data_IF_236146751157
#
_entry.id   IF_236146751157
#
_cell.length_a   1.000
_cell.length_b   1.000
_cell.length_c   1.000
_cell.angle_alpha   90.00
_cell.angle_beta   90.00
_cell.angle_gamma   90.00
#
_symmetry.space_group_name_H-M   'P 1'
#
loop_
_entity.id
_entity.type
_entity.pdbx_description
1 polymer ?
#
# COMPACT_ATOMS: atom_id res chain seq x y z
N UNK A 1 -33.65 -3.78 24.58
CA UNK A 1 -32.66 -3.04 24.22
C UNK A 1 -31.93 -3.75 22.92
N UNK A 2 -32.69 -3.15 22.35
CA UNK A 2 -32.90 -3.70 20.57
C UNK A 2 -30.70 -2.96 20.11
N UNK A 3 -30.45 -2.55 21.67
CA UNK A 3 -29.10 -1.83 21.10
C UNK A 3 -27.79 -2.66 21.38
N UNK A 4 -28.15 -3.62 22.08
CA UNK A 4 -26.78 -4.88 22.58
C UNK A 4 -26.49 -5.66 21.11
N UNK A 5 -27.66 -6.27 20.43
CA UNK A 5 -27.25 -6.89 19.23
C UNK A 5 -26.90 -5.77 18.10
N UNK A 6 -27.49 -4.79 17.56
CA UNK A 6 -26.86 -3.77 17.17
C UNK A 6 -25.41 -3.25 17.17
N UNK A 7 -24.72 -3.30 18.48
CA UNK A 7 -23.59 -3.23 19.21
C UNK A 7 -22.25 -4.37 18.62
N UNK A 8 -23.15 -5.40 18.97
CA UNK A 8 -22.33 -6.55 18.62
C UNK A 8 -22.28 -6.94 16.78
N UNK A 9 -22.78 -6.46 16.63
CA UNK A 9 -22.88 -6.65 14.63
C UNK A 9 -21.98 -5.14 14.23
N UNK A 10 -22.01 -4.45 14.71
CA UNK A 10 -21.03 -3.34 14.59
C UNK A 10 -19.37 -3.72 15.07
N UNK A 11 -19.56 -4.28 15.91
CA UNK A 11 -18.22 -4.52 16.69
C UNK A 11 -17.39 -5.58 15.58
N UNK A 12 -18.61 -6.71 15.52
CA UNK A 12 -17.62 -7.65 14.24
C UNK A 12 -17.44 -7.13 12.82
N UNK A 13 -18.33 -6.31 12.58
CA UNK A 13 -18.04 -5.34 11.56
C UNK A 13 -16.56 -4.67 11.18
N UNK A 14 -16.71 -3.89 12.46
CA UNK A 14 -15.59 -2.78 12.67
C UNK A 14 -14.04 -4.25 12.76
N UNK A 15 -14.29 -5.31 13.87
CA UNK A 15 -13.06 -5.59 13.63
C UNK A 15 -12.74 -6.87 12.02
N UNK A 16 -13.42 -7.30 11.25
CA UNK A 16 -13.66 -7.33 10.26
C UNK A 16 -12.43 -6.39 9.28
N UNK A 17 -12.85 -5.09 8.86
CA UNK A 17 -12.82 -3.83 8.12
C UNK A 17 -11.23 -3.60 8.48
N UNK A 18 -11.50 -3.60 10.08
CA UNK A 18 -9.61 -3.45 10.88
C UNK A 18 -8.93 -4.72 10.22
N UNK A 19 -9.03 -5.54 10.16
CA UNK A 19 -8.33 -7.07 9.62
C UNK A 19 -8.01 -7.22 8.25
N UNK A 20 -9.10 -6.51 7.18
CA UNK A 20 -8.72 -6.40 5.84
C UNK A 20 -7.87 -5.27 5.78
N UNK A 21 -7.70 -4.08 6.75
CA UNK A 21 -7.46 -3.14 6.52
C UNK A 21 -6.01 -3.35 6.66
N UNK A 22 -5.35 -3.72 7.73
CA UNK A 22 -4.20 -4.68 7.91
C UNK A 22 -3.58 -5.11 6.86
N UNK A 23 -4.56 -6.07 6.63
CA UNK A 23 -4.08 -7.12 5.15
C UNK A 23 -3.60 -6.19 4.00
N UNK A 24 -4.44 -5.12 3.94
CA UNK A 24 -4.32 -4.11 2.45
C UNK A 24 -3.17 -3.13 2.58
N UNK A 25 -2.47 -3.13 4.21
CA UNK A 25 -1.56 -2.01 4.33
C UNK A 25 -0.51 -2.89 4.50
N UNK A 26 -0.65 -3.84 5.05
CA UNK A 26 0.86 -4.77 4.91
C UNK A 26 1.73 -5.12 3.11
N UNK A 27 0.36 -5.23 2.43
CA UNK A 27 0.45 -5.84 0.84
C UNK A 27 1.19 -4.32 0.34
N UNK A 28 0.54 -3.23 0.69
CA UNK A 28 1.24 -2.20 0.21
C UNK A 28 2.63 -1.78 0.54
N UNK A 29 3.27 -2.41 2.14
CA UNK A 29 4.34 -2.65 2.22
C UNK A 29 5.25 -3.72 1.46
N UNK A 30 4.69 -4.77 0.81
CA UNK A 30 5.42 -5.42 0.83
C UNK A 30 5.70 -5.42 -0.77
N UNK A 31 4.79 -4.58 -1.63
CA UNK A 31 4.79 -3.72 -2.85
C UNK A 31 6.33 -2.53 -2.63
N UNK A 32 6.11 -1.79 -1.67
CA UNK A 32 7.42 -1.47 -1.41
C UNK A 32 8.73 -1.91 -1.14
N UNK A 33 8.85 -3.13 -0.15
CA UNK A 33 10.34 -4.02 -0.19
C UNK A 33 10.40 -4.31 -1.55
N UNK A 34 9.35 -4.78 -2.51
CA UNK A 34 9.78 -5.49 -3.95
C UNK A 34 10.18 -4.31 -4.76
N UNK A 35 9.89 -3.28 -4.90
CA UNK A 35 10.92 -2.37 -5.63
C UNK A 35 12.28 -2.02 -4.85
N UNK A 36 12.27 -1.83 -3.83
CA UNK A 36 13.58 -1.98 -3.16
C UNK A 36 14.61 -2.87 -3.23
N UNK A 37 14.23 -4.30 -3.16
CA UNK A 37 14.87 -5.24 -3.70
C UNK A 37 15.41 -5.33 -5.14
N UNK A 38 14.52 -5.01 -6.34
CA UNK A 38 14.94 -4.60 -7.21
C UNK A 38 15.85 -3.15 -7.83
N UNK A 39 15.53 -2.12 -6.82
CA UNK A 39 16.81 -1.58 -6.50
C UNK A 39 18.12 -1.87 -6.22
N UNK A 40 18.61 -2.72 -5.20
CA UNK A 40 19.29 -3.26 -4.93
C UNK A 40 19.96 -4.25 -5.41
N UNK A 41 18.86 -4.95 -6.51
CA UNK A 41 19.62 -5.85 -7.80
C UNK A 41 20.17 -5.02 -8.90
N UNK A 42 19.99 -3.44 -8.72
CA UNK A 42 20.28 -2.69 -10.01
C UNK A 42 19.86 -3.03 -10.98
N UNK A 43 18.42 -3.69 -11.17
CA UNK A 43 17.84 -3.64 -12.34
C UNK A 43 16.89 -2.64 -12.39
N UNK A 44 16.95 -1.75 -13.53
CA UNK A 44 16.28 -0.75 -13.85
C UNK A 44 14.76 -1.20 -14.38
N UNK A 45 14.29 -2.18 -15.58
CA UNK A 45 13.85 -2.98 -15.72
C UNK A 45 12.80 -3.24 -14.72
N UNK A 46 12.85 -3.69 -13.99
CA UNK A 46 12.91 -4.64 -13.03
C UNK A 46 11.96 -3.90 -11.75
N UNK A 47 12.93 -2.31 -10.94
CA UNK A 47 12.73 -1.85 -10.49
C UNK A 47 11.50 -1.17 -11.15
N UNK A 48 11.28 -0.41 -12.47
CA UNK A 48 10.37 0.79 -13.13
C UNK A 48 8.88 -0.89 -13.13
N UNK A 49 8.62 -1.84 -13.42
CA UNK A 49 7.87 -3.08 -13.28
C UNK A 49 7.51 -2.39 -12.10
N UNK A 50 8.24 -3.29 -10.75
CA UNK A 50 7.57 -3.04 -9.33
C UNK A 50 7.04 -1.36 -8.65
N UNK A 51 7.50 -0.68 -9.30
CA UNK A 51 7.08 0.65 -9.14
C UNK A 51 5.56 0.54 -9.49
N UNK A 52 5.62 0.77 -11.11
CA UNK A 52 4.37 0.51 -11.76
C UNK A 52 3.22 -0.14 -10.53
N UNK A 53 3.70 -1.32 -10.52
CA UNK A 53 2.70 -2.47 -9.56
C UNK A 53 2.45 -1.21 -7.90
N UNK A 54 3.49 -1.08 -7.53
CA UNK A 54 3.02 0.00 -6.47
C UNK A 54 2.73 0.95 -6.49
N UNK A 55 2.62 1.88 -7.47
CA UNK A 55 1.85 2.89 -7.94
C UNK A 55 -0.11 2.74 -7.82
N UNK A 56 0.21 1.40 -8.69
CA UNK A 56 -1.45 1.02 -9.14
C UNK A 56 -1.68 0.57 -7.33
N UNK A 57 -1.47 0.01 -6.65
CA UNK A 57 -2.13 -0.56 -5.74
C UNK A 57 -2.16 0.95 -4.53
N UNK A 58 -1.01 1.13 -4.47
CA UNK A 58 -1.24 2.41 -3.54
C UNK A 58 -2.03 3.79 -3.88
N UNK A 59 -2.63 3.50 -4.68
CA UNK A 59 -3.69 4.44 -5.76
C UNK A 59 -4.88 3.99 -4.84
N UNK A 60 -4.95 2.70 -5.27
CA UNK A 60 -6.39 2.03 -4.45
C UNK A 60 -6.51 1.92 -3.19
N UNK A 61 -5.48 2.05 -2.25
CA UNK A 61 -5.36 2.32 -0.90
C UNK A 61 -5.80 3.35 -0.92
N UNK A 62 -5.68 4.79 -1.90
CA UNK A 62 -5.74 6.09 -1.08
C UNK A 62 -7.05 6.65 -1.29
N UNK A 63 -7.61 5.34 -2.20
CA UNK A 63 -9.13 5.24 -2.81
C UNK A 63 -10.08 4.81 -1.79
N UNK A 64 -9.23 4.13 -0.92
CA UNK A 64 -9.96 3.11 0.20
C UNK A 64 -9.55 3.92 1.34
N UNK A 65 -9.24 4.83 1.48
CA UNK A 65 -8.57 5.49 2.81
C UNK A 65 -7.78 5.34 3.67
N UNK A 66 -7.03 4.22 3.21
CA UNK A 66 -5.87 3.07 4.15
C UNK A 66 -4.45 4.24 4.06
N UNK A 67 -4.55 5.28 3.36
CA UNK A 67 -3.14 6.06 3.04
C UNK A 67 -3.37 7.46 2.57
N UNK A 68 -2.73 8.81 3.03
CA UNK A 68 -3.15 9.67 2.21
C UNK A 68 -2.54 10.04 0.94
N UNK A 69 -3.11 10.47 -0.33
CA UNK A 69 -2.48 10.53 -1.14
C UNK A 69 -0.68 11.23 -1.42
N UNK A 70 -1.14 12.08 -0.62
CA UNK A 70 0.56 13.03 -0.59
C UNK A 70 1.05 11.70 -0.06
N UNK A 71 1.05 11.30 0.66
CA UNK A 71 2.44 10.24 1.82
C UNK A 71 2.38 9.19 0.16
N UNK A 72 1.71 8.33 -0.41
CA UNK A 72 1.66 7.69 -1.70
C UNK A 72 2.62 8.29 -2.75
N UNK A 73 2.40 9.31 -3.06
CA UNK A 73 3.15 10.05 -4.23
C UNK A 73 4.48 10.88 -3.92
N UNK A 74 4.57 10.94 -2.51
CA UNK A 74 6.29 11.00 -2.11
C UNK A 74 6.84 10.09 -1.87
N UNK A 75 6.05 8.87 -1.77
CA UNK A 75 7.01 7.57 -1.89
C UNK A 75 7.47 6.99 -3.36
N UNK A 76 6.66 7.68 -4.20
CA UNK A 76 6.80 7.17 -5.81
C UNK A 76 7.70 7.90 -6.56
N UNK A 77 7.60 9.32 -6.20
CA UNK A 77 8.53 10.68 -6.32
C UNK A 77 10.17 9.89 -6.07
N UNK A 78 10.14 9.64 -4.69
CA UNK A 78 11.40 9.22 -4.15
C UNK A 78 12.32 7.95 -4.56
N UNK A 79 11.04 7.32 -4.81
CA UNK A 79 11.39 5.39 -5.34
C UNK A 79 12.05 5.98 -7.05
N UNK A 80 11.35 6.33 -7.76
CA UNK A 80 11.58 6.88 -9.07
C UNK A 80 13.22 7.33 -8.86
N UNK A 81 13.26 8.57 -7.86
CA UNK A 81 14.45 9.15 -8.60
C UNK A 81 15.74 8.03 -8.19
N UNK A 82 15.35 7.51 -6.97
CA UNK A 82 16.32 6.19 -7.20
C UNK A 82 16.66 5.08 -8.13
N UNK A 83 15.64 4.73 -9.07
CA UNK A 83 15.61 3.89 -10.17
C UNK A 83 16.22 5.10 -11.17
N UNK A 84 15.83 5.93 -11.65
CA UNK A 84 16.78 6.59 -12.27
C UNK A 84 18.47 6.81 -12.22
N UNK A 85 18.84 6.52 -11.13
CA UNK A 85 19.87 6.48 -10.61
C UNK A 85 20.84 4.94 -10.78
N UNK A 86 20.07 4.09 -11.06
CA UNK A 86 20.93 3.11 -11.63
C UNK A 86 21.21 2.65 -13.40
N UNK A 87 22.46 3.07 -13.46
CA UNK A 87 23.26 2.68 -15.12
C UNK A 87 22.25 1.77 -15.59
#
# INVERSE_FOLDING_TARGET
>A
MANKDASKKDIRQSAKRAEANKSRRSFIKTCIKNVYAAIVGASKDDSMKALKAFEKQGMKAVSKGLFHKKTISRKISRLYSQIKKIA
#
